data_IF_410338825779
#
_entry.id   IF_410338825779
#
_cell.length_a   1.000
_cell.length_b   1.000
_cell.length_c   1.000
_cell.angle_alpha   90.00
_cell.angle_beta   90.00
_cell.angle_gamma   90.00
#
_symmetry.space_group_name_H-M   'P 1'
#
loop_
_entity.id
_entity.type
_entity.pdbx_description
1 polymer ?
#
# COMPACT_ATOMS: atom_id res chain seq x y z
N UNK A 1 -5.17 3.81 21.15
CA UNK A 1 -3.56 2.52 21.59
C UNK A 1 -3.66 2.58 23.04
N UNK A 2 -3.89 1.06 23.36
CA UNK A 2 -3.64 0.50 24.54
C UNK A 2 -2.18 0.97 24.40
N UNK A 3 -1.42 0.60 25.91
CA UNK A 3 0.25 0.89 26.53
C UNK A 3 1.24 -0.06 25.80
N UNK A 4 0.38 -1.58 25.38
CA UNK A 4 0.78 -2.56 25.10
C UNK A 4 0.97 -2.99 23.39
N UNK A 5 0.03 -1.63 22.95
CA UNK A 5 0.10 -1.34 21.61
C UNK A 5 1.26 -0.19 21.50
N UNK A 6 1.02 0.92 21.75
CA UNK A 6 2.11 2.04 21.98
C UNK A 6 3.40 1.34 22.27
N UNK A 7 3.60 0.32 22.91
CA UNK A 7 5.18 0.00 23.34
C UNK A 7 5.39 -0.99 22.34
N UNK A 8 4.85 -2.05 21.75
CA UNK A 8 4.98 -2.63 20.33
C UNK A 8 5.05 -1.96 19.07
N UNK A 9 4.60 -1.03 18.95
CA UNK A 9 4.66 0.08 18.08
C UNK A 9 6.17 0.97 18.03
N UNK A 10 6.82 1.25 19.74
CA UNK A 10 8.04 1.74 19.60
C UNK A 10 8.97 0.65 19.50
N UNK A 11 8.89 -0.44 19.74
CA UNK A 11 9.83 -1.70 19.77
C UNK A 11 9.55 -2.02 17.69
N UNK A 12 8.96 -2.07 17.41
CA UNK A 12 8.78 -2.19 16.16
C UNK A 12 10.01 -0.91 15.42
N UNK A 13 9.56 0.11 15.79
CA UNK A 13 10.52 0.97 15.19
C UNK A 13 12.05 0.80 15.55
N UNK A 14 11.76 0.55 16.84
CA UNK A 14 13.59 0.54 16.92
C UNK A 14 13.91 -0.94 16.05
N UNK A 15 13.14 -2.11 15.99
CA UNK A 15 14.16 -3.03 15.05
C UNK A 15 13.66 -2.71 13.71
N UNK A 16 13.41 -1.58 13.14
CA UNK A 16 13.12 -0.65 11.87
C UNK A 16 14.59 -0.03 11.98
N UNK A 17 14.37 0.80 12.68
CA UNK A 17 15.89 1.49 12.77
C UNK A 17 16.97 0.68 13.11
N UNK A 18 17.06 -0.89 13.24
CA UNK A 18 18.16 -1.49 13.24
C UNK A 18 18.60 -1.48 14.86
N UNK A 19 18.16 -0.75 16.01
CA UNK A 19 18.93 -0.80 17.26
C UNK A 19 18.77 -2.75 17.57
N UNK A 20 17.89 -3.08 17.13
CA UNK A 20 17.48 -4.54 17.17
C UNK A 20 17.70 -5.16 15.85
N UNK A 21 18.85 -5.61 16.06
CA UNK A 21 19.37 -6.16 14.40
C UNK A 21 18.27 -7.30 14.23
N UNK A 22 18.64 -8.19 12.77
CA UNK A 22 17.67 -9.50 12.78
C UNK A 22 18.31 -10.68 13.42
N UNK A 23 18.06 -11.64 13.76
CA UNK A 23 18.59 -12.72 15.00
C UNK A 23 19.31 -12.29 16.02
N UNK A 24 19.02 -11.01 16.60
CA UNK A 24 18.76 -10.44 17.76
C UNK A 24 18.35 -10.92 18.92
N UNK A 25 18.89 -10.53 20.23
CA UNK A 25 17.70 -10.98 21.17
C UNK A 25 17.11 -9.56 21.86
N UNK A 26 16.13 -9.63 21.83
CA UNK A 26 15.13 -8.62 22.48
C UNK A 26 15.98 -8.56 23.83
N UNK A 27 16.03 -7.15 25.09
CA UNK A 27 15.95 -7.21 26.18
C UNK A 27 15.11 -7.80 27.05
N UNK A 28 14.90 -8.75 28.53
CA UNK A 28 14.11 -9.07 28.79
C UNK A 28 13.21 -8.68 29.30
N UNK A 29 12.19 -9.32 29.57
CA UNK A 29 10.79 -8.57 29.52
C UNK A 29 11.32 -7.44 30.72
N UNK A 30 11.60 -8.08 32.12
CA UNK A 30 11.90 -7.33 33.26
C UNK A 30 12.53 -6.08 32.91
N UNK A 31 13.32 -5.78 31.79
CA UNK A 31 14.42 -4.76 31.20
C UNK A 31 13.77 -4.26 31.03
N UNK A 32 12.66 -4.40 29.80
CA UNK A 32 12.20 -4.28 28.68
C UNK A 32 10.34 -2.86 29.27
N UNK A 33 10.10 -3.44 30.65
CA UNK A 33 9.41 -3.00 31.54
C UNK A 33 10.03 -1.85 32.15
N UNK A 34 10.80 -1.57 32.83
CA UNK A 34 11.77 -1.17 33.33
C UNK A 34 11.74 0.05 32.20
N UNK A 35 12.39 -0.11 31.42
CA UNK A 35 12.89 0.95 30.11
C UNK A 35 11.48 1.53 29.89
N UNK A 36 10.70 1.39 29.67
CA UNK A 36 9.54 1.74 29.12
C UNK A 36 8.13 2.22 29.97
N UNK A 37 9.06 2.11 31.67
CA UNK A 37 7.96 2.47 32.70
C UNK A 37 6.55 1.73 32.47
N UNK A 38 6.57 0.47 32.18
CA UNK A 38 4.94 -0.13 32.36
C UNK A 38 5.19 -2.10 32.96
N UNK A 39 4.36 -2.16 33.20
CA UNK A 39 3.96 -3.38 33.70
C UNK A 39 5.06 -4.55 32.74
N UNK A 40 5.38 -5.77 33.18
CA UNK A 40 5.54 -7.04 32.67
C UNK A 40 4.69 -7.58 32.04
N UNK A 41 3.16 -7.53 32.67
CA UNK A 41 2.50 -7.77 31.74
C UNK A 41 2.05 -7.12 29.86
N UNK A 42 2.01 -5.47 30.48
CA UNK A 42 1.84 -4.92 28.94
C UNK A 42 3.41 -5.37 27.96
N UNK A 43 4.57 -5.52 28.56
CA UNK A 43 5.48 -6.05 27.94
C UNK A 43 5.19 -7.63 26.91
N UNK A 44 4.66 -8.26 28.08
CA UNK A 44 3.95 -9.97 26.94
C UNK A 44 2.92 -9.61 26.33
N UNK A 45 2.20 -8.85 26.42
CA UNK A 45 0.76 -8.59 25.32
C UNK A 45 1.68 -7.76 23.56
N UNK A 46 2.95 -6.86 24.70
CA UNK A 46 3.02 -6.43 23.14
C UNK A 46 4.52 -7.36 22.30
N UNK A 47 4.69 -7.89 23.10
CA UNK A 47 5.51 -9.20 22.70
C UNK A 47 4.53 -9.55 22.12
N UNK A 48 3.61 -10.48 21.88
CA UNK A 48 2.66 -11.38 22.10
C UNK A 48 2.00 -10.81 20.42
N UNK A 49 1.84 -9.22 20.19
CA UNK A 49 1.18 -8.76 18.98
C UNK A 49 2.69 -8.40 18.04
N UNK A 50 3.48 -8.67 18.72
CA UNK A 50 4.87 -8.52 17.33
C UNK A 50 5.26 -9.55 16.59
N UNK A 51 5.14 -10.98 17.68
CA UNK A 51 4.95 -13.03 17.47
C UNK A 51 3.82 -12.65 16.42
N UNK A 52 2.82 -12.25 16.39
CA UNK A 52 1.45 -12.44 15.71
C UNK A 52 1.88 -12.20 14.04
N UNK A 53 2.65 -11.18 14.35
CA UNK A 53 3.24 -10.31 12.95
C UNK A 53 4.20 -11.25 12.31
N UNK A 54 4.85 -12.19 13.26
CA UNK A 54 5.82 -12.94 12.57
C UNK A 54 7.45 -11.94 12.95
N UNK A 55 7.40 -10.70 13.07
CA UNK A 55 8.31 -9.36 13.73
C UNK A 55 9.45 -10.43 14.27
N UNK A 56 8.91 -11.05 15.68
CA UNK A 56 9.51 -11.43 16.66
C UNK A 56 9.00 -13.08 16.70
N UNK A 57 10.36 -14.06 17.32
CA UNK A 57 10.12 -15.68 17.54
C UNK A 57 10.40 -15.10 19.38
N UNK A 58 9.69 -16.10 20.17
CA UNK A 58 9.99 -16.83 21.31
C UNK A 58 10.44 -18.06 21.64
N UNK A 59 11.90 -17.87 21.96
CA UNK A 59 12.45 -19.30 22.19
C UNK A 59 12.35 -20.06 23.31
N UNK A 60 11.92 -21.23 23.93
CA UNK A 60 11.72 -21.55 25.17
C UNK A 60 13.17 -21.50 25.50
N UNK A 61 13.08 -20.55 27.22
CA UNK A 61 14.45 -20.86 27.86
C UNK A 61 15.87 -19.73 28.02
N UNK A 62 15.53 -18.91 26.13
CA UNK A 62 16.45 -18.21 25.29
C UNK A 62 16.04 -17.09 25.30
N UNK A 63 14.68 -16.36 25.16
CA UNK A 63 14.39 -15.21 25.40
C UNK A 63 13.82 -15.07 23.84
N UNK A 64 13.53 -13.69 23.56
CA UNK A 64 12.77 -13.15 21.96
C UNK A 64 13.76 -12.65 21.09
N UNK A 65 13.31 -12.92 19.85
CA UNK A 65 14.74 -13.13 19.08
C UNK A 65 13.61 -12.44 17.81
N UNK A 66 14.36 -10.85 17.17
CA UNK A 66 14.07 -10.52 15.68
C UNK A 66 14.27 -11.09 14.45
N UNK A 67 13.17 -11.49 14.08
CA UNK A 67 12.68 -11.94 12.91
C UNK A 67 13.30 -11.25 11.73
N UNK A 68 13.98 -11.73 10.59
CA UNK A 68 14.06 -10.62 9.49
C UNK A 68 12.92 -10.55 8.95
N UNK A 69 13.04 -9.29 7.94
CA UNK A 69 12.17 -8.51 7.49
C UNK A 69 11.18 -9.78 6.31
N UNK A 70 12.10 -10.68 5.72
CA UNK A 70 11.75 -11.53 4.66
C UNK A 70 10.47 -12.21 5.67
N UNK A 71 10.77 -12.89 6.78
CA UNK A 71 9.81 -13.98 7.46
C UNK A 71 8.58 -13.30 8.05
N UNK A 72 8.86 -11.70 7.84
CA UNK A 72 7.55 -11.00 8.63
C UNK A 72 5.71 -11.52 7.64
N UNK A 73 4.89 -11.52 8.31
CA UNK A 73 3.56 -11.76 7.79
C UNK A 73 2.67 -10.48 7.86
N UNK A 74 2.89 -9.78 7.99
CA UNK A 74 2.09 -8.76 8.48
C UNK A 74 2.11 -7.63 7.35
N UNK A 75 1.60 -6.77 6.49
CA UNK A 75 2.04 -5.91 5.23
C UNK A 75 2.47 -4.56 5.97
N UNK A 76 2.17 -4.19 6.79
CA UNK A 76 2.15 -2.77 7.59
C UNK A 76 3.86 -2.76 7.51
N UNK A 77 4.52 -3.83 9.01
CA UNK A 77 5.74 -3.54 9.36
C UNK A 77 6.73 -3.85 8.08
N UNK A 78 6.55 -4.85 7.37
CA UNK A 78 7.18 -5.16 5.92
C UNK A 78 7.36 -3.79 5.34
N UNK A 79 5.82 -2.77 4.88
CA UNK A 79 6.30 -1.83 4.38
C UNK A 79 7.01 -0.83 4.94
N UNK A 80 7.16 -0.53 6.23
CA UNK A 80 7.86 0.10 7.09
C UNK A 80 9.57 0.06 7.33
N UNK A 81 9.58 -1.41 7.04
CA UNK A 81 10.89 -1.66 7.02
C UNK A 81 11.25 -1.27 5.56
N UNK A 82 10.41 -1.95 4.18
CA UNK A 82 10.99 -1.19 2.68
C UNK A 82 11.24 -0.03 2.78
N UNK A 83 10.04 1.27 3.10
CA UNK A 83 10.39 2.60 2.60
C UNK A 83 11.22 2.94 3.37
N UNK A 84 12.19 2.74 4.18
CA UNK A 84 13.38 3.20 5.08
C UNK A 84 14.42 2.92 4.36
N UNK A 85 14.35 1.43 3.84
CA UNK A 85 15.70 1.33 3.20
C UNK A 85 15.83 1.81 1.77
N UNK A 86 14.45 1.84 0.78
CA UNK A 86 15.04 2.86 -0.42
C UNK A 86 13.23 3.07 -0.91
N UNK A 87 12.84 4.39 -0.95
CA UNK A 87 11.71 5.21 -0.81
C UNK A 87 11.69 4.26 -2.58
N UNK A 88 12.50 4.41 -3.60
CA UNK A 88 12.48 4.61 -4.77
C UNK A 88 11.99 3.02 -4.86
N UNK A 89 12.93 2.24 -4.75
CA UNK A 89 12.40 0.99 -5.03
C UNK A 89 11.51 0.10 -4.32
N UNK A 90 10.66 0.72 -2.94
CA UNK A 90 9.48 0.31 -2.55
C UNK A 90 8.75 0.58 -3.90
N UNK A 91 8.33 1.80 -4.36
CA UNK A 91 7.21 2.49 -5.10
C UNK A 91 7.48 1.27 -6.06
N UNK A 92 8.22 1.01 -6.86
CA UNK A 92 8.66 0.15 -8.22
C UNK A 92 7.71 -1.06 -7.84
N UNK A 93 8.76 -1.60 -6.50
CA UNK A 93 8.09 -3.04 -6.58
C UNK A 93 6.15 -2.98 -5.81
N UNK A 94 5.90 -2.02 -5.36
CA UNK A 94 4.35 -1.71 -5.36
C UNK A 94 3.52 -1.56 -6.90
N UNK A 95 4.30 -1.24 -7.59
CA UNK A 95 3.52 -0.99 -8.64
C UNK A 95 3.57 -2.12 -9.41
N UNK A 96 4.59 -3.29 -9.88
CA UNK A 96 4.50 -4.42 -9.67
C UNK A 96 3.36 -4.98 -9.06
N UNK A 97 3.28 -5.12 -7.05
CA UNK A 97 2.90 -5.70 -7.39
C UNK A 97 0.63 -5.07 -7.61
N UNK A 98 0.39 -4.17 -7.19
CA UNK A 98 -0.71 -3.51 -8.42
C UNK A 98 -0.76 -3.93 -9.06
N UNK A 99 -0.06 -4.13 -10.47
CA UNK A 99 0.24 -4.66 -11.55
C UNK A 99 -0.28 -6.41 -11.49
N UNK A 100 -0.20 -6.98 -10.86
CA UNK A 100 -0.44 -8.28 -10.52
C UNK A 100 -2.36 -8.02 -10.17
N UNK A 101 -2.59 -7.55 -9.35
CA UNK A 101 -3.89 -7.61 -8.58
C UNK A 101 -5.03 -6.70 -9.75
N UNK A 102 -4.42 -5.39 -9.78
CA UNK A 102 -5.87 -4.90 -10.87
C UNK A 102 -5.57 -5.43 -12.45
N UNK A 103 -4.77 -5.68 -13.08
CA UNK A 103 -5.07 -6.00 -14.32
C UNK A 103 -6.14 -7.61 -14.29
N UNK A 104 -6.15 -8.50 -13.22
CA UNK A 104 -7.07 -9.20 -12.69
C UNK A 104 -8.20 -9.19 -12.23
N UNK A 105 -8.24 -8.16 -11.91
CA UNK A 105 -9.24 -7.36 -11.25
C UNK A 105 -10.01 -6.55 -12.42
N UNK A 106 -9.08 -5.81 -13.02
CA UNK A 106 -10.30 -5.25 -13.94
C UNK A 106 -10.76 -6.30 -15.23
N UNK A 107 -10.05 -7.60 -15.56
CA UNK A 107 -10.51 -8.42 -16.29
C UNK A 107 -11.80 -9.22 -15.92
N UNK A 108 -12.37 -9.22 -14.60
CA UNK A 108 -12.53 -10.24 -13.78
C UNK A 108 -13.92 -8.96 -14.02
N UNK A 109 -14.16 -7.51 -13.36
CA UNK A 109 -15.23 -6.32 -13.65
C UNK A 109 -15.45 -6.51 -14.87
N UNK A 110 -14.81 -6.64 -15.89
CA UNK A 110 -15.46 -6.28 -17.54
C UNK A 110 -16.35 -7.28 -17.32
N UNK A 111 -16.44 -8.37 -16.84
CA UNK A 111 -17.70 -9.60 -16.65
C UNK A 111 -18.71 -9.33 -15.96
N UNK A 112 -18.27 -8.16 -14.75
CA UNK A 112 -19.56 -8.49 -13.80
C UNK A 112 -20.07 -6.92 -13.12
N UNK A 113 -19.29 -5.60 -13.66
CA UNK A 113 -19.58 -4.59 -12.92
C UNK A 113 -20.82 -4.65 -13.46
N UNK A 114 -21.85 -3.71 -12.74
CA UNK A 114 -23.19 -2.92 -12.97
C UNK A 114 -23.21 -1.97 -13.27
N UNK A 115 -23.87 -1.62 -13.77
CA UNK A 115 -24.23 0.10 -14.33
C UNK A 115 -24.61 1.07 -13.73
N UNK A 116 -24.17 0.39 -11.98
CA UNK A 116 -23.89 1.71 -11.40
C UNK A 116 -22.57 1.47 -10.85
N UNK A 117 -21.56 0.46 -10.95
CA UNK A 117 -20.55 0.81 -10.85
C UNK A 117 -19.55 1.72 -11.64
N UNK A 118 -20.16 1.16 -13.52
CA UNK A 118 -19.94 2.36 -14.10
C UNK A 118 -20.41 3.93 -14.27
N UNK A 119 -21.26 3.95 -13.33
CA UNK A 119 -21.71 5.17 -12.85
C UNK A 119 -21.05 6.00 -12.01
N UNK A 120 -20.17 5.25 -10.56
CA UNK A 120 -19.32 5.49 -10.22
C UNK A 120 -17.97 5.84 -10.38
N UNK A 121 -17.72 5.17 -11.58
CA UNK A 121 -16.31 5.16 -12.21
C UNK A 121 -16.31 6.70 -13.37
N UNK A 122 -17.18 6.76 -13.83
CA UNK A 122 -17.41 7.85 -14.35
C UNK A 122 -17.77 9.31 -13.51
N UNK A 123 -17.85 9.02 -12.71
CA UNK A 123 -18.05 10.36 -10.87
C UNK A 123 -16.50 10.24 -10.87
N UNK A 124 -15.83 9.55 -10.42
CA UNK A 124 -14.53 9.77 -9.97
C UNK A 124 -13.68 9.83 -11.48
N UNK A 125 -14.34 9.86 -12.68
CA UNK A 125 -13.53 10.11 -13.67
C UNK A 125 -13.62 11.71 -13.92
N UNK A 126 -14.77 12.15 -13.63
CA UNK A 126 -14.80 13.76 -14.05
C UNK A 126 -14.74 14.53 -12.30
N UNK A 127 -14.76 14.16 -11.56
CA UNK A 127 -13.81 14.46 -10.52
C UNK A 127 -12.20 14.42 -10.12
N UNK A 128 -11.98 13.73 -10.82
CA UNK A 128 -10.18 13.83 -11.38
C UNK A 128 -9.84 14.33 -12.55
N UNK A 129 -10.98 15.11 -13.34
CA UNK A 129 -11.27 16.36 -14.26
C UNK A 129 -10.74 17.80 -13.44
N UNK A 130 -11.75 17.82 -13.00
CA UNK A 130 -12.26 19.14 -12.09
C UNK A 130 -11.14 19.46 -11.12
N UNK A 131 -10.48 18.88 -10.46
CA UNK A 131 -9.11 18.25 -9.42
C UNK A 131 -7.67 19.09 -10.11
N UNK A 132 -7.85 18.16 -11.60
CA UNK A 132 -6.69 18.84 -12.10
C UNK A 132 -6.88 20.33 -12.65
N UNK A 133 -7.85 20.50 -13.19
CA UNK A 133 -8.25 21.68 -13.65
C UNK A 133 -8.18 23.03 -12.35
N UNK A 134 -8.46 22.65 -11.18
CA UNK A 134 -8.44 23.30 -9.91
C UNK A 134 -6.94 23.55 -9.16
N UNK A 135 -6.25 22.64 -10.08
CA UNK A 135 -5.19 22.39 -8.83
C UNK A 135 -4.96 21.51 -7.75
N UNK A 136 -5.95 20.97 -7.13
CA UNK A 136 -6.29 20.31 -6.18
C UNK A 136 -5.73 19.13 -6.53
N UNK A 137 -4.39 18.93 -5.27
CA UNK A 137 -4.12 17.81 -5.94
C UNK A 137 -4.43 16.42 -4.57
N UNK A 138 -5.01 16.59 -3.38
CA UNK A 138 -6.00 16.19 -2.59
C UNK A 138 -7.05 15.31 -3.04
N UNK A 139 -8.16 16.06 -3.87
CA UNK A 139 -8.95 15.66 -4.21
C UNK A 139 -9.10 14.97 -5.55
N UNK A 140 -7.35 15.19 -6.15
CA UNK A 140 -7.09 14.35 -7.49
C UNK A 140 -7.00 12.73 -7.26
N UNK A 141 -5.97 12.54 -6.02
CA UNK A 141 -5.05 11.32 -5.40
C UNK A 141 -6.59 10.52 -4.43
N UNK A 142 -7.37 11.24 -4.31
CA UNK A 142 -8.33 10.51 -3.52
C UNK A 142 -9.45 9.96 -4.66
N UNK A 143 -10.04 10.86 -5.85
CA UNK A 143 -10.89 9.86 -6.70
C UNK A 143 -10.18 9.04 -8.13
N UNK A 144 -8.74 9.24 -7.86
CA UNK A 144 -7.94 8.24 -8.20
C UNK A 144 -8.06 6.72 -7.46
N UNK A 145 -7.87 7.05 -6.33
CA UNK A 145 -8.31 5.95 -5.12
C UNK A 145 -9.44 5.30 -5.16
N UNK A 146 -10.23 6.05 -5.13
CA UNK A 146 -11.67 5.72 -5.46
C UNK A 146 -12.30 5.01 -6.63
N UNK A 147 -11.65 5.70 -7.63
CA UNK A 147 -11.81 4.58 -9.08
C UNK A 147 -10.94 3.49 -9.39
N UNK A 148 -9.82 3.30 -8.51
CA UNK A 148 -9.56 1.60 -8.55
C UNK A 148 -9.89 1.05 -7.39
N UNK A 149 -10.54 1.48 -6.38
CA UNK A 149 -11.85 1.02 -5.41
C UNK A 149 -12.62 0.29 -5.87
N UNK A 150 -13.20 1.29 -6.88
CA UNK A 150 -14.40 0.81 -7.42
C UNK A 150 -14.34 -0.64 -8.48
N UNK A 151 -13.23 -0.80 -8.93
CA UNK A 151 -12.87 -1.35 -9.89
C UNK A 151 -12.49 -2.52 -9.10
N UNK A 152 -12.10 -2.62 -8.40
CA UNK A 152 -12.02 -4.11 -7.25
C UNK A 152 -13.34 -4.34 -6.33
N UNK A 153 -14.18 -3.57 -6.45
CA UNK A 153 -15.41 -4.02 -5.90
C UNK A 153 -16.39 -4.70 -6.85
N UNK A 154 -16.45 -3.98 -8.07
CA UNK A 154 -17.00 -4.18 -9.42
C UNK A 154 -16.63 -5.95 -9.80
N UNK A 155 -15.41 -6.49 -9.17
CA UNK A 155 -15.34 -7.95 -9.45
C UNK A 155 -16.17 -8.84 -9.03
N UNK A 156 -16.90 -8.22 -7.56
CA UNK A 156 -17.69 -9.23 -6.84
C UNK A 156 -17.70 -10.16 -6.10
N UNK A 157 -16.08 -10.13 -6.08
CA UNK A 157 -14.85 -10.85 -5.46
C UNK A 157 -15.03 -10.43 -3.82
N UNK A 158 -15.26 -10.70 -2.80
CA UNK A 158 -15.21 -10.16 -1.59
C UNK A 158 -13.69 -10.12 -0.99
N UNK A 159 -12.93 -10.62 -1.51
CA UNK A 159 -11.47 -11.29 -1.61
C UNK A 159 -10.62 -9.71 -2.17
N UNK A 160 -11.01 -10.04 -3.72
CA UNK A 160 -10.28 -8.98 -4.41
C UNK A 160 -10.08 -7.61 -3.53
N UNK A 161 -11.65 -6.84 -2.85
CA UNK A 161 -10.74 -5.43 -1.78
C UNK A 161 -9.64 -5.78 -1.04
N UNK A 162 -9.74 -7.03 0.17
CA UNK A 162 -9.25 -7.20 0.70
C UNK A 162 -7.91 -7.32 0.74
N UNK A 163 -7.34 -7.56 -0.56
CA UNK A 163 -6.46 -7.84 -1.10
C UNK A 163 -5.47 -6.61 -1.66
N UNK A 164 -6.43 -5.82 -1.51
CA UNK A 164 -5.90 -4.57 -2.27
C UNK A 164 -5.63 -3.24 -1.21
N UNK A 165 -6.59 -3.49 -0.02
CA UNK A 165 -6.94 -2.50 1.08
C UNK A 165 -5.64 -2.11 1.57
N UNK A 166 -4.84 -3.36 1.91
CA UNK A 166 -3.78 -2.47 2.83
C UNK A 166 -2.78 -1.94 2.61
N UNK A 167 -2.78 -1.69 0.79
CA UNK A 167 -1.63 -0.88 0.22
C UNK A 167 -2.03 0.37 0.40
N UNK A 168 -3.43 0.74 0.67
CA UNK A 168 -4.23 2.06 0.76
C UNK A 168 -3.00 2.95 1.01
N UNK A 169 -2.59 3.11 2.19
CA UNK A 169 -1.19 4.09 3.06
C UNK A 169 -0.39 4.79 1.68
N UNK A 170 0.38 3.53 1.67
CA UNK A 170 1.35 3.66 0.75
C UNK A 170 0.94 4.27 -0.50
N UNK A 171 -0.31 3.71 -1.28
CA UNK A 171 -0.79 4.15 -2.36
C UNK A 171 -1.18 5.80 -2.30
N UNK A 172 -1.74 6.14 -1.28
CA UNK A 172 -2.06 7.71 -0.65
C UNK A 172 -0.81 8.55 -0.86
N UNK A 173 0.05 8.05 -0.29
CA UNK A 173 1.39 8.87 -0.54
C UNK A 173 2.21 8.90 -1.91
N UNK A 174 2.48 7.80 -1.96
CA UNK A 174 3.07 7.12 -3.91
C UNK A 174 2.27 8.34 -5.23
N UNK A 175 0.93 8.19 -4.79
CA UNK A 175 0.27 9.49 -5.74
C UNK A 175 0.22 10.92 -5.37
N UNK A 176 0.02 11.18 -3.93
CA UNK A 176 0.26 12.21 -3.73
C UNK A 176 1.73 13.44 -3.83
N UNK A 177 2.99 12.53 -4.57
CA UNK A 177 4.37 12.50 -5.06
C UNK A 177 3.84 12.93 -6.15
N UNK A 178 3.73 11.64 -7.08
CA UNK A 178 3.32 11.86 -8.55
C UNK A 178 2.20 13.01 -9.06
N UNK A 179 1.25 13.08 -8.33
CA UNK A 179 -0.16 13.73 -8.59
C UNK A 179 0.67 15.52 -8.72
N UNK A 180 1.73 15.86 -7.54
CA UNK A 180 1.81 17.25 -7.80
C UNK A 180 2.24 17.55 -9.18
N UNK A 181 2.50 16.66 -9.53
CA UNK A 181 3.07 16.88 -11.32
C UNK A 181 1.91 17.41 -12.17
N UNK A 182 1.76 18.45 -12.76
CA UNK A 182 0.57 18.53 -13.71
C UNK A 182 0.46 17.59 -14.96
N UNK A 183 1.61 16.97 -15.09
CA UNK A 183 1.96 15.96 -16.81
C UNK A 183 1.26 15.01 -16.24
N UNK A 184 1.72 14.23 -15.11
CA UNK A 184 1.25 13.13 -14.39
C UNK A 184 -0.61 12.79 -14.31
N UNK A 185 -1.05 13.87 -13.75
CA UNK A 185 -2.61 14.22 -13.78
C UNK A 185 -3.35 14.39 -15.47
N UNK A 186 -2.62 14.94 -16.46
CA UNK A 186 -3.04 14.36 -17.65
C UNK A 186 -3.03 13.14 -18.08
N UNK A 187 -1.90 12.40 -17.61
CA UNK A 187 -1.62 11.17 -18.34
C UNK A 187 -2.64 10.13 -17.40
N UNK A 188 -2.71 10.18 -16.39
CA UNK A 188 -3.76 9.55 -15.62
C UNK A 188 -4.97 9.62 -15.82
N UNK A 189 -5.25 10.60 -16.05
CA UNK A 189 -7.15 10.90 -16.57
C UNK A 189 -7.07 10.03 -17.84
N UNK A 190 -6.25 10.08 -18.79
CA UNK A 190 -6.36 9.71 -20.15
C UNK A 190 -6.35 7.97 -20.05
N UNK A 191 -5.07 7.91 -19.29
CA UNK A 191 -5.60 5.73 -19.16
C UNK A 191 -6.44 5.45 -18.26
N UNK A 192 -6.95 6.11 -17.45
CA UNK A 192 -8.36 5.79 -16.41
C UNK A 192 -9.73 6.08 -17.43
N UNK A 193 -9.82 7.09 -18.46
CA UNK A 193 -10.26 6.88 -19.09
C UNK A 193 -10.67 5.83 -20.61
N UNK A 194 -9.74 5.49 -20.76
CA UNK A 194 -9.25 3.98 -21.40
C UNK A 194 -9.98 2.50 -20.85
N UNK A 195 -9.22 2.83 -19.82
CA UNK A 195 -10.04 1.23 -18.89
C UNK A 195 -11.51 1.54 -18.40
N UNK A 196 -11.72 2.89 -18.41
CA UNK A 196 -13.36 3.05 -17.83
C UNK A 196 -14.07 2.40 -19.55
N UNK A 197 -13.76 2.82 -20.70
CA UNK A 197 -14.24 2.50 -22.21
C UNK A 197 -13.93 0.87 -22.44
N UNK A 198 -13.11 0.53 -21.70
CA UNK A 198 -12.94 -1.13 -21.88
C UNK A 198 -13.68 -2.22 -20.86
N UNK A 199 -13.58 -1.24 -19.27
CA UNK A 199 -15.19 -2.20 -18.48
C UNK A 199 -16.50 -1.67 -19.00
N UNK A 200 -16.64 -0.74 -20.34
CA UNK A 200 -17.84 -0.56 -20.86
C UNK A 200 -18.53 -1.23 -21.66
N UNK A 201 -17.64 -1.52 -22.62
CA UNK A 201 -17.44 -2.33 -23.32
C UNK A 201 -17.95 -4.09 -22.95
N UNK A 202 -17.29 -4.23 -21.58
CA UNK A 202 -17.37 -5.79 -21.37
C UNK A 202 -16.61 -6.71 -21.50
N UNK A 203 -16.00 -6.28 -22.75
CA UNK A 203 -14.78 -7.38 -22.81
C UNK A 203 -13.40 -7.47 -21.99
N UNK A 204 -12.98 -8.64 -21.57
CA UNK A 204 -12.20 -9.00 -20.44
C UNK A 204 -10.29 -8.06 -20.59
N UNK A 205 -10.57 -8.83 -22.13
CA UNK A 205 -8.96 -9.04 -22.62
C UNK A 205 -8.74 -7.78 -22.84
N UNK A 206 -9.64 -7.10 -23.47
CA UNK A 206 -9.24 -5.14 -23.57
C UNK A 206 -9.02 -4.36 -21.94
N UNK A 207 -10.36 -4.97 -21.30
CA UNK A 207 -9.63 -4.35 -19.88
C UNK A 207 -8.87 -4.48 -19.15
N UNK A 208 -8.29 -5.75 -19.30
CA UNK A 208 -7.15 -5.78 -19.04
C UNK A 208 -5.93 -5.45 -19.54
N UNK A 209 -5.94 -5.40 -20.84
CA UNK A 209 -4.72 -4.51 -21.57
C UNK A 209 -4.98 -3.01 -21.52
N UNK A 210 -5.78 -2.46 -20.93
CA UNK A 210 -6.09 -0.98 -20.96
C UNK A 210 -5.63 -0.75 -19.23
N UNK A 211 -5.99 -1.26 -17.96
CA UNK A 211 -5.69 -1.33 -16.98
C UNK A 211 -3.80 -1.66 -16.76
N UNK A 212 -2.69 -2.96 -17.97
CA UNK A 212 -2.22 -3.12 -17.97
C UNK A 212 -0.71 -1.90 -18.59
N UNK A 213 -1.70 -1.30 -19.68
CA UNK A 213 -1.12 0.18 -20.35
C UNK A 213 -1.07 1.18 -18.76
N UNK A 214 -2.45 1.58 -18.02
CA UNK A 214 -2.31 2.43 -17.38
C UNK A 214 -0.96 1.81 -16.10
N UNK A 215 -1.04 1.09 -15.40
CA UNK A 215 0.37 0.55 -14.67
C UNK A 215 1.78 1.11 -15.46
N UNK A 216 2.00 0.77 -16.83
CA UNK A 216 3.25 1.28 -17.50
C UNK A 216 3.55 2.62 -17.37
N UNK A 217 2.24 2.76 -17.84
CA UNK A 217 2.27 5.04 -18.18
C UNK A 217 2.56 5.22 -16.01
N UNK A 218 2.39 4.95 -14.92
CA UNK A 218 2.58 5.03 -13.83
C UNK A 218 3.70 4.62 -13.39
N UNK A 219 4.75 3.57 -13.60
CA UNK A 219 5.26 3.43 -13.87
C UNK A 219 6.94 3.93 -14.45
N UNK A 220 6.19 4.62 -15.82
CA UNK A 220 7.18 5.55 -16.38
C UNK A 220 7.00 6.67 -16.24
N UNK A 221 6.35 7.33 -15.75
CA UNK A 221 6.05 8.67 -14.98
C UNK A 221 6.76 8.88 -13.55
N UNK A 222 6.46 7.55 -12.84
CA UNK A 222 7.14 7.63 -11.73
C UNK A 222 9.03 7.53 -11.94
N UNK A 223 9.74 6.79 -12.80
CA UNK A 223 11.00 7.11 -13.46
C UNK A 223 11.45 8.44 -14.26
N UNK A 224 10.15 8.91 -14.80
CA UNK A 224 10.87 10.09 -15.39
C UNK A 224 11.02 11.34 -14.60
N UNK A 225 9.72 11.75 -13.43
CA UNK A 225 9.86 12.75 -13.02
C UNK A 225 9.75 12.76 -11.74
N UNK A 226 9.91 11.58 -10.61
CA UNK A 226 10.14 11.32 -9.76
C UNK A 226 11.12 11.26 -9.12
N UNK A 227 12.05 9.61 -9.76
CA UNK A 227 13.48 9.08 -9.18
C UNK A 227 14.64 10.14 -10.39
N UNK A 228 14.48 10.73 -11.42
CA UNK A 228 15.14 11.59 -11.67
C UNK A 228 15.74 12.88 -11.58
N UNK A 229 14.63 13.15 -10.68
CA UNK A 229 15.19 14.60 -9.82
C UNK A 229 15.76 14.17 -8.08
N UNK A 230 16.02 12.23 -8.10
CA UNK A 230 16.90 12.24 -6.76
C UNK A 230 17.87 12.09 -7.01
N UNK A 231 18.61 12.05 -8.65
CA UNK A 231 19.48 11.41 -8.78
C UNK A 231 20.43 12.70 -8.26
N UNK A 232 21.68 12.57 -7.78
CA UNK A 232 22.76 13.74 -6.90
C UNK A 232 23.56 14.12 -8.30
#
# INVERSE_FOLDING_TARGET
MSLSEDLAEQLLNAIIDGTYLPDAALPPEAELAEQSSVSRLTVREAVKHLRAQNVVRVVRGRGTYVNSPDRWTALEPVVRAASRASHTALSERLIEARRLIENGATELAALRRSEADLAELRDHLATMREAADTADTELFVQADIDFHATVMRATGNLFVPLLFEPFGPLLTEGRRETSAIPQIRVNAIAHHEAVLVALESGDPDKARRAMDAHMNQTANDLRTHVIKDQAP
#
